data_IF_321797794641
#
_entry.id   IF_321797794641
#
_cell.length_a   1.000
_cell.length_b   1.000
_cell.length_c   1.000
_cell.angle_alpha   90.00
_cell.angle_beta   90.00
_cell.angle_gamma   90.00
#
_symmetry.space_group_name_H-M   'P 1'
#
loop_
_entity.id
_entity.type
_entity.pdbx_description
1 polymer ?
#
# COMPACT_ATOMS: atom_id res chain seq x y z
N UNK A 1 25.72 -4.71 4.47
CA UNK A 1 25.30 -3.84 4.95
C UNK A 1 23.90 -4.10 5.50
N UNK A 2 22.77 -4.60 6.08
CA UNK A 2 21.65 -5.24 6.64
C UNK A 2 21.12 -3.22 6.31
N UNK A 3 20.21 -3.06 5.81
CA UNK A 3 18.84 -2.08 6.00
C UNK A 3 18.57 -1.80 7.22
N UNK A 4 18.77 -0.76 7.77
CA UNK A 4 17.90 -0.49 9.20
C UNK A 4 16.60 0.62 9.27
N UNK A 5 15.93 0.27 9.47
CA UNK A 5 14.33 1.14 10.00
C UNK A 5 14.17 1.50 11.02
N UNK A 6 14.93 1.33 12.39
CA UNK A 6 14.80 1.39 13.99
C UNK A 6 14.67 3.28 13.58
N UNK A 7 13.52 3.53 14.51
CA UNK A 7 13.18 4.90 14.46
C UNK A 7 12.18 5.32 12.68
N UNK A 8 12.17 4.13 12.34
CA UNK A 8 10.77 4.75 11.06
C UNK A 8 9.60 4.12 11.72
N UNK A 9 8.57 4.86 10.80
CA UNK A 9 6.93 4.33 10.93
C UNK A 9 6.85 3.84 9.42
N UNK A 10 6.52 2.99 9.40
CA UNK A 10 5.61 2.27 8.19
C UNK A 10 4.54 2.12 8.26
N UNK A 11 3.33 2.29 7.19
CA UNK A 11 2.27 2.03 6.72
C UNK A 11 1.91 0.89 5.77
N UNK A 12 1.34 -0.36 6.02
CA UNK A 12 1.24 -0.97 4.75
C UNK A 12 0.09 -1.07 4.70
N UNK A 13 -0.76 -1.17 3.56
CA UNK A 13 -1.82 -1.40 3.29
C UNK A 13 -2.20 -3.20 2.40
N UNK A 14 -3.23 -3.13 3.11
CA UNK A 14 -3.32 -4.64 2.58
C UNK A 14 -2.45 -5.52 2.97
N UNK A 15 -2.05 -5.48 4.44
CA UNK A 15 -1.10 -6.43 4.93
C UNK A 15 -1.68 -7.11 6.20
N UNK A 16 -3.43 -7.97 5.94
CA UNK A 16 -3.35 -8.87 5.95
C UNK A 16 -3.07 -10.37 5.74
N UNK A 17 -2.62 -10.12 4.17
CA UNK A 17 -1.78 -11.29 3.74
C UNK A 17 -1.09 -11.30 2.67
N UNK A 18 -0.28 -12.17 1.86
CA UNK A 18 -0.01 -12.10 0.70
C UNK A 18 1.16 -10.94 1.05
N UNK A 19 1.52 -10.77 -0.19
CA UNK A 19 2.59 -9.49 -0.21
C UNK A 19 2.78 -8.47 0.94
N UNK A 20 2.10 -7.56 1.14
CA UNK A 20 1.51 -7.03 2.11
C UNK A 20 1.92 -7.46 3.64
N UNK A 21 1.69 -9.03 3.77
CA UNK A 21 2.05 -8.81 5.33
C UNK A 21 3.73 -9.47 5.17
N UNK A 22 3.80 -9.84 4.07
CA UNK A 22 5.85 -9.84 3.78
C UNK A 22 5.95 -8.72 4.17
N UNK A 23 5.61 -7.72 3.32
CA UNK A 23 6.57 -6.36 3.54
C UNK A 23 6.27 -5.50 5.02
N UNK A 24 5.01 -5.88 5.79
CA UNK A 24 5.45 -5.61 7.02
C UNK A 24 6.22 -6.80 8.46
N UNK A 25 6.34 -7.74 8.04
CA UNK A 25 6.75 -8.62 8.86
C UNK A 25 8.59 -8.04 8.73
N UNK A 26 9.60 -7.87 7.14
CA UNK A 26 10.19 -7.63 6.16
C UNK A 26 10.58 -6.15 6.95
N UNK A 27 9.83 -5.57 6.93
CA UNK A 27 9.99 -4.28 7.83
C UNK A 27 10.33 -3.99 9.54
N UNK A 28 9.36 -4.67 10.02
CA UNK A 28 9.78 -4.87 11.63
C UNK A 28 10.39 -5.85 11.77
N UNK A 29 11.00 -6.86 10.93
CA UNK A 29 12.26 -7.33 11.09
C UNK A 29 13.25 -6.25 11.68
N UNK A 30 13.76 -5.23 10.67
CA UNK A 30 14.39 -4.46 10.51
C UNK A 30 14.56 -3.26 11.09
N UNK A 31 13.79 -3.21 12.32
CA UNK A 31 13.26 -2.17 13.63
C UNK A 31 12.33 -1.23 13.34
N UNK A 32 11.63 -1.05 11.94
CA UNK A 32 10.34 -0.36 12.13
C UNK A 32 9.71 -0.68 13.06
N UNK A 33 8.68 0.78 13.60
CA UNK A 33 7.29 0.43 13.87
C UNK A 33 6.53 0.15 12.53
N UNK A 34 5.19 -0.68 12.84
CA UNK A 34 4.53 -0.93 11.57
C UNK A 34 3.05 -1.24 11.63
N UNK A 35 2.33 -0.09 10.93
CA UNK A 35 1.11 -0.24 10.71
C UNK A 35 0.46 -1.07 10.05
N UNK A 36 -0.52 -1.76 10.09
CA UNK A 36 -0.93 -3.19 9.47
C UNK A 36 -2.49 -2.95 9.18
N UNK A 37 -2.39 -2.44 7.83
CA UNK A 37 -3.57 -2.18 7.37
C UNK A 37 -4.19 -3.15 6.21
N UNK A 38 -5.71 -3.58 6.98
CA UNK A 38 -6.28 -4.07 5.49
C UNK A 38 -8.09 -4.24 6.12
N UNK A 39 -9.28 -4.59 5.48
CA UNK A 39 -10.20 -4.39 5.29
C UNK A 39 -10.76 -5.85 6.71
N UNK A 40 -9.88 -7.04 6.87
CA UNK A 40 -10.46 -7.71 7.54
C UNK A 40 -9.66 -7.89 8.81
N UNK A 41 -10.30 -7.58 10.09
CA UNK A 41 -9.81 -7.32 11.34
C UNK A 41 -9.24 -8.26 11.57
N UNK A 42 -9.59 -9.58 11.33
CA UNK A 42 -8.81 -10.96 12.18
C UNK A 42 -7.57 -11.01 11.60
N UNK A 43 -7.24 -11.27 10.31
CA UNK A 43 -6.21 -10.98 9.59
C UNK A 43 -4.89 -9.92 10.09
N UNK A 44 -5.50 -8.91 9.87
CA UNK A 44 -4.87 -7.37 10.66
C UNK A 44 -4.24 -7.84 12.18
N UNK A 45 -5.22 -8.22 13.08
CA UNK A 45 -4.66 -8.51 14.69
C UNK A 45 -3.51 -10.07 14.67
N UNK A 46 -3.69 -10.87 13.58
CA UNK A 46 -2.62 -12.16 13.25
C UNK A 46 -1.59 -11.37 12.46
N UNK A 47 -1.38 -10.66 11.91
CA UNK A 47 -0.32 -10.11 11.70
C UNK A 47 0.64 -9.21 12.80
N UNK A 48 -0.10 -8.40 13.09
CA UNK A 48 0.19 -7.35 14.04
C UNK A 48 0.69 -8.46 15.39
N UNK A 49 -0.25 -9.98 16.00
CA UNK A 49 0.77 -10.90 16.80
C UNK A 49 1.79 -10.80 16.89
N UNK A 50 2.28 -11.71 15.40
CA UNK A 50 2.81 -12.31 14.70
C UNK A 50 4.66 -10.80 14.95
N UNK A 51 4.47 -10.17 14.56
CA UNK A 51 5.66 -8.67 14.80
C UNK A 51 5.93 -8.87 16.20
N UNK A 52 4.34 -8.59 16.93
CA UNK A 52 4.69 -8.54 18.58
C UNK A 52 5.84 -9.70 18.99
N UNK A 53 5.18 -10.89 18.66
CA UNK A 53 5.55 -12.35 19.39
C UNK A 53 7.45 -12.11 18.23
N UNK A 54 7.75 -11.78 17.48
CA UNK A 54 8.91 -11.78 17.00
C UNK A 54 9.98 -10.26 17.70
N UNK A 55 9.67 -9.79 18.85
CA UNK A 55 9.76 -8.58 19.11
C UNK A 55 9.80 -7.37 18.66
N UNK A 56 8.77 -6.95 17.52
CA UNK A 56 8.64 -6.27 16.95
C UNK A 56 8.04 -4.99 17.84
N UNK A 57 7.37 -4.27 17.47
CA UNK A 57 6.42 -3.03 17.38
C UNK A 57 5.21 -3.21 16.37
N UNK A 58 3.92 -3.17 16.48
CA UNK A 58 2.74 -3.17 15.37
C UNK A 58 1.95 -2.63 16.24
N UNK A 59 1.17 -1.86 14.62
CA UNK A 59 -0.80 -1.63 15.29
C UNK A 59 -1.56 -1.97 14.10
N UNK A 60 -2.31 -2.31 14.67
CA UNK A 60 -3.52 -2.88 13.30
C UNK A 60 -4.82 -2.13 13.71
N UNK A 61 -4.86 -1.90 12.03
CA UNK A 61 -6.18 -0.40 11.92
C UNK A 61 -6.77 -1.03 10.76
N UNK A 62 -8.11 -1.48 11.15
CA UNK A 62 -8.83 -2.17 9.98
C UNK A 62 -9.54 -0.95 9.60
N UNK A 63 -9.67 -0.74 7.82
CA UNK A 63 -10.79 0.40 7.19
C UNK A 63 -10.41 0.02 5.83
N UNK A 64 -11.06 0.44 5.22
CA UNK A 64 -11.05 0.66 3.72
C UNK A 64 -9.96 1.83 3.42
N UNK A 65 -9.21 1.52 2.37
CA UNK A 65 -8.22 2.47 1.67
C UNK A 65 -8.87 3.42 0.68
N UNK A 66 -10.85 3.00 0.37
CA UNK A 66 -11.39 3.56 -0.38
C UNK A 66 -12.40 4.82 0.15
N UNK A 67 -12.07 4.97 1.15
CA UNK A 67 -12.93 5.86 2.68
C UNK A 67 -11.82 6.56 3.08
N UNK A 68 -11.88 7.77 2.34
CA UNK A 68 -11.36 8.83 3.11
C UNK A 68 -11.10 9.75 4.25
N UNK A 69 -12.12 9.30 5.04
CA UNK A 69 -12.82 9.81 6.62
C UNK A 69 -12.08 8.84 7.19
N UNK A 70 -12.11 6.99 6.98
CA UNK A 70 -11.37 6.37 8.06
C UNK A 70 -9.81 6.09 7.65
N UNK A 71 -9.14 6.59 6.34
CA UNK A 71 -8.18 6.44 5.94
C UNK A 71 -7.05 7.89 6.81
N UNK A 72 -8.08 9.22 6.89
CA UNK A 72 -7.55 10.30 7.86
C UNK A 72 -7.25 9.96 9.16
N UNK A 73 -8.79 8.96 9.57
CA UNK A 73 -8.70 8.76 10.94
C UNK A 73 -7.17 7.46 11.47
N UNK A 74 -7.33 6.51 10.54
CA UNK A 74 -6.24 6.03 10.65
C UNK A 74 -4.67 6.99 10.50
N UNK A 75 -4.52 8.06 9.92
CA UNK A 75 -3.09 8.80 9.72
C UNK A 75 -3.11 9.26 11.11
N UNK A 76 -4.53 10.01 11.33
CA UNK A 76 -4.02 10.78 12.58
C UNK A 76 -4.10 9.73 13.78
N UNK A 77 -4.36 8.74 13.81
CA UNK A 77 -4.15 7.47 15.23
C UNK A 77 -2.37 6.93 15.22
N UNK A 78 -1.73 7.11 14.18
CA UNK A 78 -0.64 6.86 13.48
C UNK A 78 0.17 7.79 14.17
N UNK A 79 -0.04 9.36 14.12
CA UNK A 79 0.74 10.04 14.59
C UNK A 79 0.61 10.60 16.01
N UNK A 80 -0.84 10.11 16.44
CA UNK A 80 -0.91 10.16 17.95
C UNK A 80 -0.22 9.36 18.58
N UNK A 81 -0.20 8.11 18.02
CA UNK A 81 1.10 7.05 18.93
C UNK A 81 2.06 7.21 18.40
N UNK A 82 3.00 7.75 17.75
CA UNK A 82 4.02 7.85 17.20
C UNK A 82 4.97 8.94 16.52
N UNK A 83 4.46 10.00 16.55
CA UNK A 83 4.46 11.37 16.33
C UNK A 83 4.94 11.48 14.74
N UNK A 84 5.26 10.47 14.22
CA UNK A 84 5.76 10.33 13.11
C UNK A 84 5.13 9.60 11.64
N UNK A 85 5.14 9.41 10.55
CA UNK A 85 4.82 8.66 9.22
C UNK A 85 6.01 8.89 8.19
N UNK A 86 6.71 7.56 8.42
CA UNK A 86 8.25 7.51 7.39
C UNK A 86 8.01 6.40 6.15
N UNK A 87 7.06 5.81 5.85
CA UNK A 87 7.06 4.63 5.11
C UNK A 87 5.51 4.47 4.84
N UNK A 88 5.07 4.75 3.23
CA UNK A 88 4.49 4.14 3.15
C UNK A 88 4.29 3.14 2.08
N UNK A 89 3.78 1.70 2.32
CA UNK A 89 3.50 0.84 1.00
C UNK A 89 2.03 0.85 0.36
N UNK A 90 1.81 1.22 -0.69
CA UNK A 90 0.49 0.97 -1.44
C UNK A 90 0.17 -0.14 -2.14
N UNK A 91 -0.02 -1.39 -1.21
CA UNK A 91 -0.24 -2.61 -1.59
C UNK A 91 -1.86 -3.76 -1.38
N UNK A 92 -2.42 -2.39 -1.38
CA UNK A 92 -3.95 -2.97 -1.70
C UNK A 92 -4.61 -3.11 -2.85
N UNK A 93 -5.65 -4.14 -3.05
CA UNK A 93 -5.80 -4.41 -4.80
C UNK A 93 -6.92 -5.76 -4.32
N UNK A 94 -7.64 -6.00 -5.15
CA UNK A 94 -8.61 -7.00 -5.57
C UNK A 94 -8.33 -6.96 -7.23
N UNK A 95 -8.89 -8.03 -7.40
CA UNK A 95 -9.01 -8.87 -9.05
C UNK A 95 -10.65 -8.72 -9.57
N UNK A 96 -10.87 -8.23 -10.64
CA UNK A 96 -11.94 -8.62 -11.15
C UNK A 96 -11.71 -8.86 -12.52
N UNK A 97 -11.51 -10.45 -12.84
CA UNK A 97 -10.48 -10.60 -14.14
C UNK A 97 -11.78 -10.86 -14.98
N UNK A 98 -11.98 -10.38 -15.97
CA UNK A 98 -12.82 -10.95 -17.38
C UNK A 98 -12.34 -10.40 -18.60
N UNK A 99 -12.95 -11.41 -19.78
CA UNK A 99 -12.58 -10.30 -20.74
C UNK A 99 -13.32 -8.98 -21.64
N UNK A 100 -12.63 -8.60 -21.69
CA UNK A 100 -13.17 -6.85 -22.00
C UNK A 100 -14.83 -7.02 -22.59
N UNK A 101 -15.32 -7.93 -23.38
CA UNK A 101 -16.54 -7.83 -23.89
C UNK A 101 -17.44 -8.57 -22.70
N UNK A 102 -17.27 -9.27 -21.61
CA UNK A 102 -17.74 -9.72 -20.51
C UNK A 102 -17.48 -8.99 -18.67
N UNK A 103 -16.47 -7.60 -19.87
CA UNK A 103 -16.28 -6.79 -18.26
C UNK A 103 -17.45 -5.64 -18.02
N UNK A 104 -17.77 -5.53 -16.98
CA UNK A 104 -19.00 -4.63 -16.68
C UNK A 104 -18.30 -3.79 -16.01
N UNK A 105 -19.19 -2.58 -16.07
CA UNK A 105 -18.52 -1.14 -15.58
C UNK A 105 -18.19 -1.03 -14.45
N UNK A 106 -19.02 -1.90 -13.79
CA UNK A 106 -19.55 -1.87 -11.87
C UNK A 106 -17.84 -2.36 -11.84
N UNK A 107 -17.45 -3.42 -12.17
CA UNK A 107 -16.07 -4.08 -11.96
C UNK A 107 -15.15 -3.52 -12.47
N UNK A 108 -15.03 -2.51 -13.89
CA UNK A 108 -14.10 -1.73 -14.17
C UNK A 108 -13.70 -0.16 -13.08
N UNK A 109 -14.89 -0.17 -12.64
CA UNK A 109 -14.97 1.07 -11.48
C UNK A 109 -14.10 0.80 -10.14
N UNK A 110 -14.76 -0.23 -9.71
CA UNK A 110 -14.45 -1.15 -7.97
C UNK A 110 -12.87 -1.19 -8.41
N UNK A 111 -12.02 -1.85 -9.59
CA UNK A 111 -10.73 -1.93 -9.96
C UNK A 111 -10.21 -0.60 -9.84
N UNK A 112 -10.80 0.18 -10.42
CA UNK A 112 -10.06 1.79 -10.67
C UNK A 112 -10.18 2.13 -9.13
N UNK A 113 -11.17 2.29 -8.37
CA UNK A 113 -11.63 3.05 -7.12
C UNK A 113 -10.50 1.76 -6.59
N UNK A 114 -10.43 0.83 -5.61
CA UNK A 114 -9.83 0.08 -5.10
C UNK A 114 -8.12 0.67 -5.36
N UNK A 115 -7.21 0.39 -6.43
CA UNK A 115 -6.15 0.49 -6.79
C UNK A 115 -5.66 1.84 -7.15
N UNK A 116 -6.30 2.70 -8.15
CA UNK A 116 -6.22 4.35 -8.00
C UNK A 116 -6.69 4.86 -6.82
N UNK A 117 -7.61 5.08 -6.75
CA UNK A 117 -7.76 5.68 -5.55
C UNK A 117 -7.73 5.50 -4.10
N UNK A 118 -7.63 4.13 -3.67
CA UNK A 118 -7.17 3.44 -2.69
C UNK A 118 -5.35 3.53 -2.69
N UNK A 119 -5.25 3.93 -3.90
CA UNK A 119 -3.39 4.34 -3.64
C UNK A 119 -3.59 5.96 -3.35
N UNK A 120 -4.49 6.85 -3.94
CA UNK A 120 -4.20 8.24 -3.77
C UNK A 120 -4.62 8.82 -2.32
N UNK A 121 -5.62 8.06 -1.61
CA UNK A 121 -6.23 8.81 -0.48
C UNK A 121 -4.61 8.53 0.51
N UNK A 122 -4.51 7.40 0.50
CA UNK A 122 -3.66 7.07 1.54
C UNK A 122 -2.31 7.70 1.55
N UNK A 123 -1.86 8.12 0.44
CA UNK A 123 -0.82 8.91 -0.41
C UNK A 123 -0.88 10.10 0.32
N UNK A 124 -2.51 11.05 -0.03
CA UNK A 124 -2.36 12.21 0.39
C UNK A 124 -2.61 12.78 1.46
N UNK A 125 -3.20 11.75 2.60
CA UNK A 125 -3.01 11.96 3.77
C UNK A 125 -2.08 11.78 4.51
N UNK A 126 -0.57 11.47 3.87
CA UNK A 126 0.86 11.42 4.67
C UNK A 126 1.58 12.11 4.41
N UNK A 127 1.26 12.97 2.68
CA UNK A 127 1.89 13.70 2.38
C UNK A 127 2.34 14.92 3.08
N UNK A 128 1.83 15.74 3.95
CA UNK A 128 1.53 16.99 4.74
C UNK A 128 2.63 16.79 5.87
N UNK A 129 2.51 15.38 6.26
CA UNK A 129 3.33 14.94 7.27
C UNK A 129 4.52 14.41 7.43
N UNK A 130 5.01 14.37 6.28
CA UNK A 130 5.95 13.38 5.35
C UNK A 130 6.74 15.11 5.10
N UNK A 131 5.87 16.03 4.55
CA UNK A 131 6.96 17.52 3.67
C UNK A 131 7.44 17.99 5.30
N UNK A 132 6.33 18.27 6.25
CA UNK A 132 6.89 18.62 7.30
C UNK A 132 7.92 17.34 8.06
N UNK A 133 8.43 16.70 7.86
CA UNK A 133 9.43 15.68 7.97
C UNK A 133 10.37 16.08 7.26
N UNK A 134 10.02 16.24 6.05
CA UNK A 134 11.48 16.68 5.73
C UNK A 134 12.15 15.24 4.97
N UNK A 135 11.04 13.94 4.56
CA UNK A 135 11.36 12.92 4.88
C UNK A 135 10.20 11.80 4.56
N UNK A 136 9.91 11.43 2.83
CA UNK A 136 9.14 10.56 2.88
C UNK A 136 9.91 9.02 2.18
N UNK A 137 8.91 7.94 2.42
CA UNK A 137 9.23 6.82 1.03
C UNK A 137 8.30 6.35 0.87
N UNK A 138 7.52 6.46 -0.73
CA UNK A 138 6.18 5.84 -1.15
C UNK A 138 6.89 4.76 -1.76
N UNK A 139 6.07 3.62 -1.48
CA UNK A 139 6.23 2.80 -2.79
C UNK A 139 4.66 2.46 -3.01
N UNK A 140 4.53 2.23 -4.31
CA UNK A 140 3.09 2.15 -5.13
C UNK A 140 3.15 0.59 -5.79
N UNK A 141 2.52 -0.36 -5.70
CA UNK A 141 2.44 -1.36 -6.04
C UNK A 141 1.73 -1.75 -6.95
N UNK A 142 2.42 -1.56 -8.69
CA UNK A 142 1.77 -1.81 -10.07
C UNK A 142 1.97 -3.19 -10.57
N UNK A 143 2.07 -3.56 -11.59
CA UNK A 143 2.54 -4.87 -12.11
C UNK A 143 2.51 -4.55 -13.58
N UNK A 144 3.37 -6.10 -13.87
CA UNK A 144 3.88 -6.60 -15.31
C UNK A 144 2.28 -6.56 -16.00
N UNK A 145 1.63 -6.35 -15.46
CA UNK A 145 -0.11 -6.18 -16.58
C UNK A 145 -0.20 -4.94 -16.97
N UNK A 146 -0.26 -4.11 -16.24
CA UNK A 146 -0.07 -2.77 -16.51
C UNK A 146 0.90 -2.14 -17.17
N UNK A 147 2.18 -2.51 -17.35
CA UNK A 147 3.33 -2.31 -18.34
C UNK A 147 2.58 -2.85 -19.58
N UNK A 148 2.73 -4.10 -19.73
CA UNK A 148 2.52 -5.28 -20.98
C UNK A 148 1.28 -5.40 -21.99
N UNK A 149 0.14 -5.46 -20.71
CA UNK A 149 -0.96 -5.32 -20.76
C UNK A 149 -1.12 -7.50 -20.76
N UNK A 150 -2.68 -7.78 -20.45
CA UNK A 150 -2.89 -9.16 -19.92
C UNK A 150 -4.31 -9.35 -20.25
N UNK A 151 -4.83 -10.31 -20.86
CA UNK A 151 -5.87 -10.93 -21.39
C UNK A 151 -6.66 -10.70 -20.13
N UNK A 152 -7.75 -10.49 -20.23
CA UNK A 152 -9.39 -10.38 -19.25
C UNK A 152 -8.53 -9.37 -17.81
N UNK A 153 -7.94 -8.49 -18.23
CA UNK A 153 -6.99 -7.64 -17.24
C UNK A 153 -7.39 -5.91 -17.74
N UNK A 154 -8.11 -5.87 -18.40
CA UNK A 154 -8.79 -4.00 -18.91
C UNK A 154 -8.59 -3.08 -17.58
N UNK A 155 -9.21 -3.74 -16.94
CA UNK A 155 -9.36 -2.69 -15.60
C UNK A 155 -8.49 -2.69 -14.63
N UNK A 156 -7.69 -3.94 -14.52
CA UNK A 156 -6.45 -4.21 -13.53
C UNK A 156 -5.26 -3.37 -14.19
N UNK A 157 -4.91 -4.08 -15.76
CA UNK A 157 -4.17 -2.96 -16.20
C UNK A 157 -4.11 -1.70 -16.21
N UNK A 158 -5.46 -0.67 -16.57
CA UNK A 158 -5.53 0.67 -16.51
C UNK A 158 -5.10 0.67 -15.40
N UNK A 159 -5.82 0.42 -14.07
CA UNK A 159 -5.37 1.25 -13.01
C UNK A 159 -4.08 0.87 -12.39
N UNK A 160 -2.97 -0.13 -12.82
CA UNK A 160 -1.59 -0.18 -12.35
C UNK A 160 -1.21 0.35 -13.37
N UNK A 161 -1.32 0.92 -14.70
CA UNK A 161 -0.48 1.76 -15.67
C UNK A 161 -0.92 3.21 -15.12
N UNK A 162 -1.83 3.41 -14.49
CA UNK A 162 -2.65 5.25 -13.63
C UNK A 162 -1.49 4.88 -13.05
N UNK A 163 -0.83 4.21 -12.23
CA UNK A 163 -0.16 4.42 -10.67
C UNK A 163 1.58 4.52 -11.31
N UNK A 164 1.96 4.22 -12.30
CA UNK A 164 2.97 4.31 -12.89
C UNK A 164 3.00 6.55 -13.55
N UNK A 165 1.94 6.30 -13.64
CA UNK A 165 2.03 7.97 -13.81
C UNK A 165 1.86 9.11 -12.82
N UNK A 166 0.89 8.16 -11.62
CA UNK A 166 0.65 9.03 -10.39
C UNK A 166 1.98 8.98 -9.83
N UNK A 167 2.98 8.03 -9.74
CA UNK A 167 4.33 7.78 -9.30
C UNK A 167 5.26 8.97 -9.49
N UNK A 168 5.17 8.99 -10.95
CA UNK A 168 6.38 9.57 -12.16
C UNK A 168 5.97 11.57 -11.27
N UNK A 169 4.72 11.76 -11.52
CA UNK A 169 4.36 13.11 -11.02
C UNK A 169 4.81 13.13 -9.35
N UNK A 170 4.41 12.48 -8.74
CA UNK A 170 4.65 12.40 -7.18
C UNK A 170 6.03 12.35 -7.21
N UNK A 171 6.94 12.21 -7.46
CA UNK A 171 8.09 11.69 -7.14
C UNK A 171 9.03 13.28 -7.64
N UNK A 172 8.61 13.90 -8.81
CA UNK A 172 8.79 15.17 -9.29
C UNK A 172 8.45 16.35 -7.90
N UNK A 173 7.53 16.21 -7.72
CA UNK A 173 6.35 16.91 -6.58
C UNK A 173 7.26 16.65 -5.12
N UNK A 174 7.34 15.94 -4.51
CA UNK A 174 7.62 15.37 -3.44
C UNK A 174 9.64 15.69 -3.21
N UNK A 175 10.47 15.92 -4.37
CA UNK A 175 12.03 16.03 -4.52
C UNK A 175 12.47 16.42 -3.40
N UNK A 176 11.73 18.00 -3.14
CA UNK A 176 12.15 19.10 -2.44
C UNK A 176 11.97 19.00 -1.00
N UNK A 177 11.17 18.16 -0.66
CA UNK A 177 11.07 17.85 0.71
C UNK A 177 10.91 16.36 0.94
N UNK A 178 12.21 16.38 0.76
CA UNK A 178 12.86 14.69 0.66
C UNK A 178 11.98 13.27 0.66
N UNK A 179 10.41 13.72 0.12
CA UNK A 179 9.46 12.26 -0.52
C UNK A 179 10.22 11.49 -1.75
N UNK A 180 10.60 10.59 -1.40
CA UNK A 180 11.08 9.63 -2.69
C UNK A 180 9.66 8.81 -2.56
N UNK A 181 9.06 8.88 -4.05
CA UNK A 181 7.94 7.70 -4.66
C UNK A 181 8.22 6.79 -5.66
N UNK A 182 8.26 5.67 -5.33
CA UNK A 182 8.68 4.53 -6.63
C UNK A 182 7.59 3.52 -6.70
N UNK A 183 7.62 2.68 -7.75
CA UNK A 183 6.68 1.88 -8.36
C UNK A 183 7.44 0.41 -8.16
N UNK A 184 6.77 -0.36 -7.42
CA UNK A 184 6.83 -1.97 -7.42
C UNK A 184 6.27 -2.72 -8.27
N UNK A 185 7.02 -3.33 -9.32
CA UNK A 185 6.06 -4.59 -10.22
C UNK A 185 6.47 -6.30 -9.70
N UNK A 186 5.62 -6.56 -8.48
CA UNK A 186 6.14 -7.62 -7.82
C UNK A 186 5.84 -8.94 -8.98
N UNK A 187 6.62 -9.98 -8.81
CA UNK A 187 6.71 -11.16 -9.26
C UNK A 187 6.54 -12.00 -7.94
N UNK A 188 5.56 -12.69 -7.94
CA UNK A 188 5.37 -13.63 -6.91
C UNK A 188 3.72 -14.60 -7.12
N UNK A 189 4.21 -16.01 -6.16
CA UNK A 189 3.56 -16.70 -6.12
C UNK A 189 2.47 -16.31 -4.99
N UNK A 190 1.45 -16.18 -5.12
CA UNK A 190 0.70 -15.44 -4.02
C UNK A 190 -1.02 -16.08 -4.08
N UNK A 191 -1.74 -16.08 -2.96
CA UNK A 191 -3.58 -16.10 -3.09
C UNK A 191 -3.87 -15.30 -4.16
N UNK A 192 -3.55 -14.36 -4.69
CA UNK A 192 -4.19 -13.63 -5.77
C UNK A 192 -3.89 -14.37 -7.26
N UNK A 193 -2.66 -15.03 -7.48
CA UNK A 193 -2.34 -15.68 -8.23
C UNK A 193 -2.15 -16.73 -9.03
N UNK A 194 -3.08 -17.86 -7.67
CA UNK A 194 -3.27 -19.18 -7.74
C UNK A 194 -4.31 -19.63 -8.44
N UNK A 195 -4.28 -20.17 -9.50
CA UNK A 195 -5.04 -20.22 -10.57
C UNK A 195 -5.01 -19.78 -11.61
N UNK A 196 -4.19 -19.33 -12.11
CA UNK A 196 -3.34 -17.92 -13.20
C UNK A 196 -2.91 -18.90 -13.49
#
# INVERSE_FOLDING_TARGET
MSLDFTCRVALITGAGGGLGRQHALALAARGAKVVVNDLNPEAVQAVVAEIQAAGGQALGLACSVTDAQAVQAMVDQVQQTWGRLDILVNNAGILRDKSFSKMTIEDFELVLNVHLMGTMKPTKAVWEIMKAQNYGRIVVTTSSSGLYGNFGQSNYGAAKMALVGLMQTLAIEGEKSGIRVNCLAPSAATQMTEGL
#
